data_IF_927804454447
#
_entry.id   IF_927804454447
#
_cell.length_a   1.000
_cell.length_b   1.000
_cell.length_c   1.000
_cell.angle_alpha   90.00
_cell.angle_beta   90.00
_cell.angle_gamma   90.00
#
_symmetry.space_group_name_H-M   'P 1'
#
loop_
_entity.id
_entity.type
_entity.pdbx_description
1 polymer ?
#
# COMPACT_ATOMS: atom_id res chain seq x y z
N UNK A 1 -14.75 23.55 -6.44
CA UNK A 1 -14.62 23.16 -6.53
C UNK A 1 -13.71 22.40 -6.85
N UNK A 2 -14.06 21.69 -6.78
CA UNK A 2 -13.03 20.90 -6.87
C UNK A 2 -13.24 20.43 -7.86
N UNK A 3 -13.72 20.55 -8.92
CA UNK A 3 -13.65 20.90 -9.93
C UNK A 3 -11.91 20.67 -10.25
N UNK A 4 -11.70 21.01 -10.37
CA UNK A 4 -10.47 21.19 -10.60
C UNK A 4 -9.86 19.90 -9.86
N UNK A 5 -10.09 19.16 -9.64
CA UNK A 5 -10.32 18.13 -8.85
C UNK A 5 -9.09 17.56 -9.40
N UNK A 6 -8.63 17.43 -9.63
CA UNK A 6 -7.72 16.23 -9.65
C UNK A 6 -8.04 15.24 -11.17
N UNK A 7 -8.34 15.41 -11.86
CA UNK A 7 -8.53 14.68 -12.93
C UNK A 7 -7.73 13.84 -12.69
N UNK A 8 -6.39 13.69 -12.02
CA UNK A 8 -5.53 12.87 -12.06
C UNK A 8 -4.84 12.83 -10.84
N UNK A 9 -5.87 12.80 -10.07
CA UNK A 9 -5.41 12.66 -8.58
C UNK A 9 -5.20 11.55 -8.68
N UNK A 10 -3.97 10.80 -8.96
CA UNK A 10 -3.18 10.05 -8.45
C UNK A 10 -3.00 9.73 -6.68
N UNK A 11 -2.83 8.25 -6.60
CA UNK A 11 -2.32 8.11 -5.44
C UNK A 11 -1.02 7.18 -4.80
N UNK A 12 -0.95 7.00 -3.79
CA UNK A 12 0.37 6.25 -3.07
C UNK A 12 -0.69 5.34 -2.22
N UNK A 13 -0.56 4.49 -1.99
CA UNK A 13 -1.33 3.41 -1.60
C UNK A 13 -0.21 2.53 -0.07
N UNK A 14 -0.71 2.85 0.77
CA UNK A 14 -0.15 2.15 1.63
C UNK A 14 -1.36 0.53 1.89
N UNK A 15 -0.63 -0.32 2.15
CA UNK A 15 -1.42 -1.66 2.40
C UNK A 15 -0.95 -2.19 4.11
N UNK A 16 -1.36 -2.36 5.19
CA UNK A 16 -0.80 -2.28 6.06
C UNK A 16 -1.77 -3.54 6.88
N UNK A 17 -0.93 -4.47 7.69
CA UNK A 17 -1.57 -5.04 8.42
C UNK A 17 -1.70 -4.24 9.89
N UNK A 18 -2.62 -5.64 10.99
CA UNK A 18 -2.80 -4.67 12.57
C UNK A 18 -1.34 -4.90 13.40
N UNK A 19 -0.29 -4.68 12.56
CA UNK A 19 0.60 -4.65 13.75
C UNK A 19 1.24 -3.08 13.79
N UNK A 20 1.47 -2.66 14.52
CA UNK A 20 2.63 -1.46 15.02
C UNK A 20 3.59 -0.99 14.28
N UNK A 21 4.55 -1.46 13.72
CA UNK A 21 5.36 -1.72 13.07
C UNK A 21 5.48 -1.16 11.83
N UNK A 22 3.74 -1.32 11.05
CA UNK A 22 3.49 -0.95 10.17
C UNK A 22 3.60 0.62 9.78
N UNK A 23 3.40 1.59 10.87
CA UNK A 23 3.80 2.38 10.95
C UNK A 23 4.86 2.87 10.02
N UNK A 24 6.02 2.47 9.82
CA UNK A 24 6.92 2.22 9.08
C UNK A 24 6.64 2.64 7.48
N UNK A 25 5.76 1.81 7.32
CA UNK A 25 4.86 1.66 5.64
C UNK A 25 4.74 2.99 5.45
N UNK A 26 3.84 3.80 6.69
CA UNK A 26 3.10 4.94 6.33
C UNK A 26 4.05 5.86 6.10
N UNK A 27 4.75 5.91 7.17
CA UNK A 27 6.34 7.01 6.81
C UNK A 27 7.30 7.02 5.25
N UNK A 28 7.26 5.65 4.52
CA UNK A 28 7.78 5.82 3.59
C UNK A 28 6.80 6.19 2.48
N UNK A 29 5.57 5.74 2.49
CA UNK A 29 4.42 5.75 1.56
C UNK A 29 4.21 7.68 1.87
N UNK A 30 4.80 8.57 3.14
CA UNK A 30 4.35 9.72 3.14
C UNK A 30 5.68 10.38 1.91
N UNK A 31 6.80 10.01 2.56
CA UNK A 31 7.87 10.19 1.41
C UNK A 31 7.72 10.18 0.07
N UNK A 32 7.03 9.32 -0.12
CA UNK A 32 6.71 8.72 -1.67
C UNK A 32 6.15 9.76 -2.21
N UNK A 33 4.57 10.00 -1.25
CA UNK A 33 3.63 10.46 -1.86
C UNK A 33 4.24 12.47 -1.96
N UNK A 34 4.96 12.41 -1.29
CA UNK A 34 5.32 14.22 -1.29
C UNK A 34 6.15 14.13 -2.21
N UNK A 35 7.11 13.63 -2.86
CA UNK A 35 7.98 13.76 -4.00
C UNK A 35 7.00 13.53 -5.20
N UNK A 36 6.02 12.68 -5.00
CA UNK A 36 5.26 11.84 -6.27
C UNK A 36 4.02 13.55 -6.44
N UNK A 37 3.95 13.84 -5.23
CA UNK A 37 2.45 14.86 -5.41
C UNK A 37 1.53 14.21 -5.77
N UNK A 38 1.18 13.01 -4.75
CA UNK A 38 0.29 12.04 -4.95
C UNK A 38 -0.51 12.33 -3.57
N UNK A 39 -1.96 11.82 -3.77
CA UNK A 39 -2.77 11.46 -2.73
C UNK A 39 -2.10 10.39 -1.49
N UNK A 40 -1.89 10.30 -0.34
CA UNK A 40 -1.83 9.52 0.29
C UNK A 40 -2.93 8.42 1.10
N UNK A 41 -2.92 7.23 0.87
CA UNK A 41 -4.35 6.50 1.48
C UNK A 41 -3.60 5.46 1.89
N UNK A 42 -4.04 4.75 3.36
CA UNK A 42 -3.54 3.61 3.88
C UNK A 42 -4.81 2.94 4.13
N UNK A 43 -4.39 1.70 3.58
CA UNK A 43 -5.41 0.49 3.81
C UNK A 43 -5.30 -0.46 4.63
N UNK A 44 -6.29 -0.95 5.22
CA UNK A 44 -6.04 -2.19 6.21
C UNK A 44 -7.23 -3.27 5.54
N UNK A 45 -6.93 -4.08 5.36
CA UNK A 45 -8.02 -5.46 4.77
C UNK A 45 -7.48 -6.41 5.73
N UNK A 46 -9.13 -6.69 6.60
CA UNK A 46 -9.40 -7.94 6.95
C UNK A 46 -10.30 -8.97 6.39
N UNK A 47 -9.53 -9.86 6.07
CA UNK A 47 -10.11 -10.90 5.33
C UNK A 47 -10.83 -11.89 5.80
N UNK A 48 -10.79 -11.98 7.60
CA UNK A 48 -11.56 -12.77 7.96
C UNK A 48 -11.82 -12.51 9.58
N UNK A 49 -11.96 -12.98 10.61
CA UNK A 49 -12.56 -12.39 11.65
C UNK A 49 -12.29 -11.15 11.80
N UNK A 50 -13.25 -10.50 11.93
CA UNK A 50 -12.93 -9.02 12.47
C UNK A 50 -12.30 -9.51 14.24
N UNK A 51 -12.81 -9.76 14.96
CA UNK A 51 -13.01 -10.02 16.30
C UNK A 51 -11.65 -10.41 16.66
N UNK A 52 -10.42 -10.67 15.87
CA UNK A 52 -8.97 -11.06 16.11
C UNK A 52 -8.21 -10.12 15.80
N UNK A 53 -8.94 -8.68 15.33
CA UNK A 53 -8.03 -7.74 15.10
C UNK A 53 -7.47 -6.84 15.93
N UNK A 54 -5.87 -6.60 15.73
CA UNK A 54 -5.33 -6.01 17.03
C UNK A 54 -5.85 -4.28 16.93
N UNK A 55 -7.16 -3.97 17.97
CA UNK A 55 -7.40 -2.94 18.02
C UNK A 55 -6.42 -1.83 18.06
N UNK A 56 -5.62 -1.85 18.80
CA UNK A 56 -4.55 -1.08 19.53
C UNK A 56 -3.93 -0.63 18.06
N UNK A 57 -3.11 -1.57 17.63
CA UNK A 57 -2.44 -1.25 16.51
C UNK A 57 -3.06 -0.59 15.46
N UNK A 58 -4.62 -0.90 15.14
CA UNK A 58 -5.03 -0.09 14.11
C UNK A 58 -5.42 1.39 14.66
N UNK A 59 -5.48 1.68 15.60
CA UNK A 59 -5.24 2.62 16.19
C UNK A 59 -4.45 3.72 16.00
N UNK A 60 -3.26 2.76 16.60
CA UNK A 60 -1.62 3.71 16.07
C UNK A 60 -1.35 3.62 14.87
N UNK A 61 -2.27 3.22 13.66
CA UNK A 61 -1.60 3.46 12.59
C UNK A 61 -2.72 4.53 12.08
N UNK A 62 -4.06 4.59 12.24
CA UNK A 62 -5.02 5.56 12.31
C UNK A 62 -4.23 7.03 12.40
N UNK A 63 -3.43 7.42 13.76
CA UNK A 63 -3.12 8.31 14.33
C UNK A 63 -1.56 8.49 13.61
N UNK A 64 -0.97 7.63 13.23
CA UNK A 64 0.10 7.94 12.65
C UNK A 64 -0.26 8.29 11.23
N UNK A 65 -1.14 7.84 10.29
CA UNK A 65 -1.51 8.29 9.02
C UNK A 65 -2.88 9.52 9.05
N UNK A 66 -2.84 10.30 10.23
CA UNK A 66 -3.51 11.49 10.14
C UNK A 66 -2.30 12.46 10.72
N UNK A 67 -1.45 12.36 11.16
CA UNK A 67 -0.17 12.86 11.54
C UNK A 67 0.79 13.32 10.08
N UNK A 68 0.24 11.96 8.96
CA UNK A 68 0.91 12.43 8.01
C UNK A 68 -0.26 12.93 6.88
N UNK A 69 -1.26 13.88 7.27
CA UNK A 69 -2.42 14.21 6.38
C UNK A 69 -3.37 12.80 5.27
N UNK A 70 -3.01 11.65 5.99
CA UNK A 70 -3.32 10.69 4.48
C UNK A 70 -4.64 10.07 5.67
N UNK A 71 -6.04 9.20 4.56
CA UNK A 71 -6.99 8.60 5.20
C UNK A 71 -6.56 7.48 5.23
N UNK A 72 -7.06 6.60 6.03
CA UNK A 72 -7.02 5.36 6.43
C UNK A 72 -8.40 4.63 6.70
N UNK A 73 -8.26 3.41 5.78
CA UNK A 73 -9.61 2.66 5.53
C UNK A 73 -9.34 1.12 6.25
N UNK A 74 -10.50 0.38 6.52
CA UNK A 74 -10.30 -0.67 7.09
C UNK A 74 -11.17 -1.34 6.67
N UNK A 75 -11.02 -2.48 5.37
CA UNK A 75 -11.84 -2.87 4.71
C UNK A 75 -12.19 -4.36 4.87
N UNK A 76 -13.46 -5.00 5.19
CA UNK A 76 -13.56 -6.11 4.89
C UNK A 76 -13.77 -7.09 3.93
N UNK A 77 -12.45 -8.00 3.54
CA UNK A 77 -13.53 -8.66 2.40
C UNK A 77 -12.62 -10.45 2.14
N UNK A 78 -13.29 -10.97 1.83
CA UNK A 78 -13.41 -12.39 1.85
C UNK A 78 -11.92 -12.44 0.76
N UNK A 79 -11.49 -12.40 -0.12
CA UNK A 79 -10.76 -11.86 -1.06
C UNK A 79 -9.59 -11.23 -1.11
N UNK A 80 -8.43 -10.88 -0.08
CA UNK A 80 -7.73 -9.95 -0.48
C UNK A 80 -6.97 -9.17 -1.56
N UNK A 81 -6.19 -10.44 -2.44
CA UNK A 81 -6.16 -9.83 -3.70
C UNK A 81 -7.30 -8.91 -4.51
N UNK A 82 -8.12 -9.76 -4.64
CA UNK A 82 -9.43 -8.71 -5.38
C UNK A 82 -9.34 -7.58 -4.65
N UNK A 83 -9.68 -7.35 -3.01
CA UNK A 83 -9.82 -6.28 -2.55
C UNK A 83 -8.53 -5.49 -2.95
N UNK A 84 -7.08 -5.70 -3.12
CA UNK A 84 -6.16 -5.08 -3.07
C UNK A 84 -6.52 -3.85 -4.30
N UNK A 85 -6.65 -5.18 -5.68
CA UNK A 85 -6.83 -5.05 -7.25
C UNK A 85 -7.82 -3.74 -7.12
N UNK A 86 -8.93 -3.94 -6.56
CA UNK A 86 -9.85 -3.00 -6.92
C UNK A 86 -9.08 -1.55 -6.06
N UNK A 87 -8.91 -1.46 -4.74
CA UNK A 87 -8.21 -0.33 -4.23
C UNK A 87 -7.04 0.41 -5.38
N UNK A 88 -6.58 -0.69 -5.93
CA UNK A 88 -5.63 0.09 -6.98
C UNK A 88 -6.03 0.67 -7.94
N UNK A 89 -7.34 0.25 -8.38
CA UNK A 89 -7.60 0.46 -9.65
C UNK A 89 -8.68 1.82 -9.28
N UNK A 90 -9.23 1.71 -7.99
CA UNK A 90 -10.36 2.77 -7.72
C UNK A 90 -9.78 4.53 -7.36
N UNK A 91 -8.34 4.11 -7.06
CA UNK A 91 -7.88 4.90 -6.21
C UNK A 91 -6.91 5.63 -7.23
N UNK A 92 -6.65 5.06 -8.32
CA UNK A 92 -5.68 5.29 -9.33
C UNK A 92 -4.46 5.45 -8.82
N UNK A 93 -3.92 4.25 -8.21
CA UNK A 93 -1.89 4.09 -7.75
C UNK A 93 -1.39 4.14 -8.54
N UNK A 94 -0.50 5.16 -8.38
CA UNK A 94 0.85 5.05 -8.97
C UNK A 94 1.79 4.59 -8.39
N UNK A 95 1.57 5.01 -7.19
CA UNK A 95 2.79 3.95 -5.77
C UNK A 95 1.63 3.11 -5.39
N UNK A 96 2.66 1.57 -5.20
CA UNK A 96 1.88 1.35 -3.80
C UNK A 96 3.00 0.25 -2.49
N UNK A 97 2.78 0.83 -1.50
CA UNK A 97 3.90 0.08 -0.83
C UNK A 97 3.15 -0.60 0.20
N UNK A 98 3.87 -2.07 0.35
CA UNK A 98 3.49 -3.10 1.54
C UNK A 98 5.24 -3.39 2.30
N UNK A 99 4.58 -4.35 3.08
CA UNK A 99 5.39 -5.08 3.95
C UNK A 99 6.20 -6.10 2.69
N UNK A 100 7.47 -6.51 3.63
CA UNK A 100 8.21 -7.37 2.11
C UNK A 100 7.46 -8.78 2.56
N UNK A 101 7.12 -9.48 1.35
CA UNK A 101 6.43 -10.97 1.84
C UNK A 101 7.46 -11.35 1.60
N UNK A 102 7.03 -12.41 3.07
CA UNK A 102 8.02 -14.05 3.29
C UNK A 102 7.92 -14.69 2.00
N UNK A 103 9.02 -15.19 1.94
CA UNK A 103 9.30 -16.04 0.94
C UNK A 103 8.94 -15.76 -0.48
N UNK A 104 8.65 -16.67 -1.05
CA UNK A 104 8.38 -16.22 -2.43
C UNK A 104 6.75 -16.19 -2.18
N UNK A 105 6.36 -15.57 -2.03
CA UNK A 105 4.90 -15.19 -2.11
C UNK A 105 4.28 -15.03 -3.31
N UNK A 106 3.43 -15.74 -3.97
CA UNK A 106 2.79 -16.01 -5.30
C UNK A 106 1.77 -14.58 -5.31
N UNK A 107 1.10 -14.86 -4.37
CA UNK A 107 0.12 -13.58 -4.17
C UNK A 107 0.97 -12.47 -4.49
N UNK A 108 2.00 -11.85 -4.10
CA UNK A 108 2.25 -10.74 -4.15
C UNK A 108 3.00 -10.66 -5.27
N UNK A 109 3.73 -11.55 -6.03
CA UNK A 109 4.00 -11.62 -7.34
C UNK A 109 2.63 -11.85 -8.77
N UNK A 110 1.74 -12.41 -8.18
CA UNK A 110 0.62 -11.78 -8.99
C UNK A 110 -0.14 -10.86 -9.21
N UNK A 111 0.14 -9.93 -8.05
CA UNK A 111 -0.57 -8.63 -7.71
C UNK A 111 0.78 -7.41 -9.05
N UNK A 112 1.96 -7.79 -8.06
CA UNK A 112 2.55 -6.91 -9.07
C UNK A 112 2.31 -6.98 -10.75
N UNK A 113 2.45 -8.37 -11.27
CA UNK A 113 2.55 -8.26 -12.94
C UNK A 113 0.80 -7.61 -13.30
N UNK A 114 -0.15 -8.04 -12.53
CA UNK A 114 -1.36 -7.30 -12.68
C UNK A 114 -1.23 -6.07 -13.17
N UNK A 115 -0.44 -5.19 -12.67
CA UNK A 115 -0.11 -3.94 -12.54
C UNK A 115 1.01 -3.58 -12.99
N UNK A 116 1.97 -3.62 -14.26
CA UNK A 116 2.94 -3.57 -15.05
C UNK A 116 3.42 -2.28 -14.90
N UNK A 117 2.42 -1.28 -14.63
CA UNK A 117 2.72 0.12 -14.99
C UNK A 117 2.87 1.02 -13.19
N UNK A 118 2.44 0.26 -12.41
CA UNK A 118 2.58 0.46 -11.00
C UNK A 118 3.95 0.47 -10.78
N UNK A 119 4.19 1.14 -9.56
CA UNK A 119 5.54 1.35 -8.95
C UNK A 119 5.08 0.87 -7.76
N UNK A 120 5.32 -0.81 -7.29
CA UNK A 120 5.45 -1.25 -6.21
C UNK A 120 7.06 -1.18 -4.98
N UNK A 121 6.90 -1.15 -3.85
CA UNK A 121 7.76 -1.15 -3.14
C UNK A 121 7.38 -2.02 -1.98
N UNK A 122 8.13 -2.55 -1.85
CA UNK A 122 7.98 -3.29 -0.47
C UNK A 122 9.54 -2.62 0.48
N UNK A 123 8.98 -2.76 1.80
CA UNK A 123 9.76 -2.20 3.16
C UNK A 123 9.86 -3.36 3.80
N UNK A 124 10.97 -4.01 4.12
CA UNK A 124 11.21 -4.87 5.23
C UNK A 124 11.46 -4.84 6.56
N UNK A 125 11.91 -5.46 7.22
CA UNK A 125 11.37 -5.38 9.10
C UNK A 125 12.13 -4.25 9.68
N UNK A 126 13.89 -4.09 8.59
CA UNK A 126 14.78 -3.49 8.63
C UNK A 126 14.82 -2.24 8.15
N UNK A 127 13.97 -2.07 7.68
CA UNK A 127 13.74 -0.57 6.61
C UNK A 127 14.32 -0.02 5.40
N UNK A 128 14.39 -1.73 4.85
CA UNK A 128 14.76 -1.57 3.38
C UNK A 128 13.86 -1.33 2.60
N UNK A 129 13.91 -0.83 1.57
CA UNK A 129 13.38 -0.68 0.39
C UNK A 129 13.47 -0.74 -0.65
N UNK A 130 12.58 -1.48 -1.45
CA UNK A 130 13.29 -2.29 -2.94
C UNK A 130 11.97 -2.02 -3.49
N UNK A 131 12.47 -1.40 -4.46
CA UNK A 131 11.39 -1.20 -5.79
C UNK A 131 11.40 -2.06 -6.46
N UNK A 132 9.99 -2.71 -6.41
CA UNK A 132 9.72 -4.56 -7.19
C UNK A 132 9.95 -4.55 -8.84
N UNK A 133 9.67 -3.48 -9.14
CA UNK A 133 9.51 -3.45 -11.21
C UNK A 133 10.56 -2.99 -11.62
N UNK A 134 11.62 -2.45 -11.33
CA UNK A 134 13.12 -2.64 -11.96
C UNK A 134 13.32 -4.00 -11.97
N UNK A 135 13.06 -4.71 -10.85
CA UNK A 135 13.89 -5.47 -10.82
C UNK A 135 13.49 -7.09 -12.04
N UNK A 136 12.66 -7.07 -11.50
CA UNK A 136 12.15 -8.51 -12.82
C UNK A 136 12.00 -7.67 -14.33
N UNK A 137 12.01 -6.30 -14.80
CA UNK A 137 12.62 -6.03 -16.06
C UNK A 137 14.05 -6.64 -16.47
N UNK A 138 14.07 -6.11 -15.74
CA UNK A 138 16.11 -6.12 -15.72
C UNK A 138 16.26 -7.81 -16.05
N UNK A 139 15.65 -8.70 -15.15
CA UNK A 139 16.24 -9.99 -15.61
C UNK A 139 15.68 -10.60 -16.49
N UNK A 140 14.41 -10.08 -17.17
CA UNK A 140 14.25 -10.52 -18.25
C UNK A 140 14.26 -9.95 -19.19
N UNK A 141 15.34 -8.90 -19.08
CA UNK A 141 15.85 -8.79 -20.72
C UNK A 141 17.24 -9.33 -20.98
N UNK A 142 17.71 -10.49 -19.62
CA UNK A 142 18.44 -11.40 -20.14
C UNK A 142 18.68 -12.16 -20.62
#
# INVERSE_FOLDING_TARGET
>A
MKLDQPIHNKSTLVFVTDQFNCDRLIRVGSKIAKLSKTELLVINIVSTNIERMNRKALEHLYTVSMEYNASMNVLNAEHPFSAMADCIQEYHAEHVITGAPKDNSVFMARLWKSFPEIYFYTVSGNNEIQNIHSIPEVVTKR
#
